data_IF_910072081453
#
_entry.id   IF_910072081453
#
_cell.length_a   1.000
_cell.length_b   1.000
_cell.length_c   1.000
_cell.angle_alpha   90.00
_cell.angle_beta   90.00
_cell.angle_gamma   90.00
#
_symmetry.space_group_name_H-M   'P 1'
#
loop_
_entity.id
_entity.type
_entity.pdbx_description
1 polymer ?
#
# COMPACT_ATOMS: atom_id res chain seq x y z
N UNK A 1 -5.93 19.30 43.74
CA UNK A 1 -5.34 19.77 42.74
C UNK A 1 -5.18 18.89 41.49
N UNK A 2 -5.31 19.11 40.24
CA UNK A 2 -6.78 18.79 39.11
C UNK A 2 -6.57 16.39 39.20
N UNK A 3 -7.63 17.07 38.89
CA UNK A 3 -8.26 15.04 38.16
C UNK A 3 -8.44 16.08 36.62
N UNK A 4 -8.36 15.17 36.06
CA UNK A 4 -8.65 15.48 34.57
C UNK A 4 -7.74 14.86 33.57
N UNK A 5 -7.63 14.45 32.47
CA UNK A 5 -8.76 14.10 31.57
C UNK A 5 -8.26 12.51 30.59
N UNK A 6 -8.95 11.47 30.99
CA UNK A 6 -9.17 10.34 29.75
C UNK A 6 -9.97 10.98 28.36
N UNK A 7 -9.62 11.82 27.64
CA UNK A 7 -10.07 12.02 26.36
C UNK A 7 -8.57 11.89 25.11
N UNK A 8 -8.45 10.79 24.37
CA UNK A 8 -7.54 10.80 23.30
C UNK A 8 -8.84 8.85 22.50
N UNK A 9 -10.24 9.48 22.63
CA UNK A 9 -10.89 8.66 21.53
C UNK A 9 -11.19 9.60 20.30
N UNK A 10 -10.82 10.07 19.54
CA UNK A 10 -11.63 11.06 18.78
C UNK A 10 -10.60 12.71 18.32
N UNK A 11 -9.13 12.28 17.60
CA UNK A 11 -9.18 13.00 16.39
C UNK A 11 -7.92 12.06 15.36
N UNK A 12 -8.62 12.46 14.10
CA UNK A 12 -7.80 12.60 12.98
C UNK A 12 -6.42 11.56 12.46
N UNK A 13 -7.20 11.04 11.82
CA UNK A 13 -6.43 10.06 11.01
C UNK A 13 -5.23 10.72 10.43
N UNK A 14 -4.94 11.82 10.09
CA UNK A 14 -4.36 13.05 9.78
C UNK A 14 -2.99 12.64 8.75
N UNK A 15 -2.50 12.19 7.90
CA UNK A 15 -1.13 11.66 7.47
C UNK A 15 -0.39 11.39 8.46
N UNK A 16 -0.37 9.80 9.15
CA UNK A 16 0.28 9.39 9.80
C UNK A 16 2.14 9.44 8.93
N UNK A 17 2.90 10.71 8.94
CA UNK A 17 4.27 9.85 8.53
C UNK A 17 5.03 9.00 9.83
N UNK A 18 4.53 7.57 8.74
CA UNK A 18 5.39 6.90 9.34
C UNK A 18 7.14 7.06 9.41
N UNK A 19 7.53 6.33 9.96
CA UNK A 19 9.05 6.64 10.71
C UNK A 19 10.01 5.52 8.87
N UNK A 20 10.46 5.33 8.23
CA UNK A 20 11.08 5.53 7.07
C UNK A 20 10.99 3.79 7.14
N UNK A 21 11.27 3.30 8.13
CA UNK A 21 11.38 1.77 8.44
C UNK A 21 10.03 1.12 8.91
N UNK A 22 9.20 1.94 9.13
CA UNK A 22 7.49 1.42 9.40
C UNK A 22 7.20 1.43 7.51
N UNK A 23 7.59 2.27 7.22
CA UNK A 23 6.85 2.78 5.50
C UNK A 23 7.14 1.24 5.17
N UNK A 24 8.72 0.99 5.33
CA UNK A 24 9.16 -0.01 4.23
C UNK A 24 8.31 -1.57 4.71
N UNK A 25 8.39 -1.94 5.94
CA UNK A 25 7.10 -2.65 6.78
C UNK A 25 5.90 -2.95 6.01
N UNK A 26 5.41 -1.97 5.81
CA UNK A 26 4.24 -1.60 5.27
C UNK A 26 3.83 -2.32 3.84
N UNK A 27 5.08 -1.67 2.86
CA UNK A 27 5.12 -1.81 1.62
C UNK A 27 5.09 -3.48 1.15
N UNK A 28 5.66 -3.70 2.34
CA UNK A 28 5.95 -5.34 1.90
C UNK A 28 5.35 -5.93 2.83
N UNK A 29 4.02 -5.49 3.41
CA UNK A 29 3.18 -6.06 3.94
C UNK A 29 2.22 -6.18 2.71
N UNK A 30 1.85 -4.81 2.30
CA UNK A 30 0.74 -4.47 1.06
C UNK A 30 1.36 -5.72 -0.01
N UNK A 31 2.27 -5.65 -0.61
CA UNK A 31 2.86 -5.96 -1.76
C UNK A 31 2.39 -7.43 -1.09
N UNK A 32 2.71 -7.88 -0.25
CA UNK A 32 2.79 -9.52 0.11
C UNK A 32 1.30 -9.54 -0.10
N UNK A 33 0.53 -9.30 0.56
CA UNK A 33 -1.14 -9.08 0.81
C UNK A 33 -1.78 -8.98 -0.67
N UNK A 34 -1.43 -8.60 -1.44
CA UNK A 34 -1.64 -8.27 -3.33
C UNK A 34 -1.18 -9.33 -3.64
N UNK A 35 -0.23 -9.56 -4.12
CA UNK A 35 0.41 -10.81 -4.37
C UNK A 35 0.07 -12.19 -4.53
N UNK A 36 -0.56 -11.95 -3.03
CA UNK A 36 -0.84 -13.54 -2.57
C UNK A 36 -2.48 -13.51 -2.98
N UNK A 37 -3.12 -12.35 -3.21
CA UNK A 37 -4.62 -12.10 -3.73
C UNK A 37 -4.69 -12.38 -5.80
N UNK A 38 -3.74 -12.04 -5.92
CA UNK A 38 -3.74 -12.23 -7.59
C UNK A 38 -3.30 -13.62 -7.90
N UNK A 39 -2.23 -14.03 -7.02
CA UNK A 39 -1.86 -15.64 -7.05
C UNK A 39 -3.03 -16.71 -6.81
N UNK A 40 -3.93 -16.23 -5.96
CA UNK A 40 -5.57 -16.96 -5.85
C UNK A 40 -6.46 -17.03 -6.40
N UNK A 41 -6.17 -15.22 -7.39
CA UNK A 41 -7.37 -15.33 -8.35
C UNK A 41 -7.02 -15.63 -9.90
N UNK A 42 -5.89 -15.42 -10.05
CA UNK A 42 -4.97 -15.24 -11.68
C UNK A 42 -4.07 -16.51 -11.62
N UNK A 43 -3.64 -17.06 -10.74
CA UNK A 43 -2.78 -17.61 -10.85
C UNK A 43 -1.10 -17.50 -10.50
N UNK A 44 0.15 -18.04 -10.49
CA UNK A 44 1.32 -17.67 -10.03
C UNK A 44 2.34 -16.85 -11.12
N UNK A 45 1.86 -17.24 -12.54
CA UNK A 45 2.38 -15.79 -13.58
C UNK A 45 1.92 -14.54 -13.10
N UNK A 46 0.63 -14.33 -12.41
CA UNK A 46 -0.21 -13.11 -12.53
C UNK A 46 0.62 -12.76 -11.56
N UNK A 47 0.53 -13.34 -10.11
CA UNK A 47 1.15 -12.77 -9.35
C UNK A 47 2.77 -12.05 -9.39
N UNK A 48 3.43 -12.82 -9.83
CA UNK A 48 5.27 -12.63 -10.33
C UNK A 48 4.58 -11.26 -11.41
N UNK A 49 4.00 -11.40 -12.66
CA UNK A 49 4.02 -10.19 -13.40
C UNK A 49 2.72 -8.75 -12.51
N UNK A 50 2.41 -9.22 -11.62
CA UNK A 50 1.50 -7.93 -11.02
C UNK A 50 2.56 -7.62 -9.35
N UNK A 51 3.41 -8.56 -9.37
CA UNK A 51 4.27 -8.24 -8.26
C UNK A 51 5.63 -6.92 -8.75
N UNK A 52 6.04 -7.44 -9.76
CA UNK A 52 7.34 -6.61 -10.42
C UNK A 52 6.15 -4.93 -11.01
N UNK A 53 5.01 -5.21 -11.84
CA UNK A 53 4.16 -4.20 -12.09
C UNK A 53 4.48 -3.48 -10.79
N UNK A 54 4.17 -3.50 -9.47
CA UNK A 54 3.99 -2.62 -8.07
C UNK A 54 5.04 -2.40 -7.87
N UNK A 55 6.36 -3.08 -7.59
CA UNK A 55 7.57 -2.24 -7.48
C UNK A 55 8.11 -0.98 -8.50
N UNK A 56 7.75 -1.77 -9.62
CA UNK A 56 7.99 -0.57 -10.87
C UNK A 56 7.58 0.27 -10.44
N UNK A 57 5.90 0.30 -10.33
CA UNK A 57 5.36 1.39 -9.98
C UNK A 57 5.52 2.16 -8.71
N UNK A 58 6.29 1.61 -7.59
CA UNK A 58 7.01 2.28 -6.74
C UNK A 58 8.21 3.27 -6.74
N UNK A 59 9.23 2.59 -7.28
CA UNK A 59 10.58 2.95 -8.30
C UNK A 59 9.76 4.44 -9.12
N UNK A 60 8.89 4.58 -10.17
CA UNK A 60 8.56 5.40 -11.07
C UNK A 60 8.02 6.40 -10.31
N UNK A 61 7.14 6.44 -9.21
CA UNK A 61 6.57 7.37 -7.76
C UNK A 61 7.62 8.17 -7.47
N UNK A 62 7.51 9.75 -7.37
CA UNK A 62 8.10 10.68 -7.32
C UNK A 62 7.70 10.57 -5.50
N UNK A 63 7.64 9.42 -4.83
CA UNK A 63 7.26 9.82 -3.45
C UNK A 63 7.96 10.71 -2.64
N UNK A 64 6.59 11.41 -2.45
CA UNK A 64 7.75 12.71 -1.25
C UNK A 64 8.56 12.28 -0.20
N UNK A 65 9.28 13.12 0.25
CA UNK A 65 10.29 12.72 1.72
C UNK A 65 9.88 12.43 2.68
N UNK A 66 8.59 12.16 2.85
CA UNK A 66 8.00 11.58 3.86
C UNK A 66 6.21 10.85 3.03
N UNK A 67 6.81 9.99 2.43
CA UNK A 67 5.30 8.69 1.57
C UNK A 67 4.20 8.51 3.08
N UNK A 68 3.37 8.54 2.62
CA UNK A 68 2.01 8.44 3.75
C UNK A 68 1.68 6.69 2.65
N UNK A 69 0.86 6.01 3.74
CA UNK A 69 -0.25 5.16 3.57
C UNK A 69 -1.04 5.07 2.09
N UNK A 70 -1.51 6.43 1.63
CA UNK A 70 -2.24 6.74 0.70
C UNK A 70 -1.45 6.14 -0.36
N UNK A 71 0.01 6.92 -0.96
CA UNK A 71 0.38 6.24 -1.88
C UNK A 71 0.84 5.18 -2.43
N UNK A 72 1.08 3.76 -1.03
CA UNK A 72 1.42 2.68 -1.54
C UNK A 72 -0.07 2.34 -1.83
N UNK A 73 -0.98 2.69 -1.09
CA UNK A 73 -2.39 2.03 -1.77
C UNK A 73 -3.00 2.80 -3.36
N UNK A 74 -2.37 3.90 -3.43
CA UNK A 74 -2.28 4.00 -4.96
C UNK A 74 -1.72 3.39 -5.83
N UNK A 75 -0.50 2.98 -5.99
CA UNK A 75 0.08 2.23 -6.74
C UNK A 75 -0.54 0.49 -6.74
N UNK A 76 -0.63 0.02 -5.89
CA UNK A 76 -2.20 -1.07 -5.41
C UNK A 76 -3.13 -1.20 -6.27
N UNK A 77 -4.01 0.21 -6.77
CA UNK A 77 -4.99 0.87 -7.28
C UNK A 77 -4.42 0.63 -8.80
N UNK A 78 -3.94 1.18 -9.29
CA UNK A 78 -2.44 1.52 -10.18
C UNK A 78 -3.05 0.15 -10.90
N UNK A 79 -1.97 -0.76 -10.26
CA UNK A 79 -1.60 -2.31 -10.95
C UNK A 79 -2.65 -3.05 -10.85
N UNK A 80 -4.09 -3.17 -9.93
CA UNK A 80 -4.80 -3.92 -10.52
C UNK A 80 -6.04 -3.00 -11.39
N UNK A 81 -5.95 -1.86 -11.40
CA UNK A 81 -6.26 -1.71 -13.00
C UNK A 81 -5.68 -2.42 -13.66
N UNK A 82 -4.98 -2.30 -13.91
CA UNK A 82 -3.71 -2.82 -15.16
C UNK A 82 -3.73 -4.02 -15.33
N UNK A 83 -3.66 -4.93 -14.02
CA UNK A 83 -4.04 -6.64 -14.53
C UNK A 83 -5.55 -6.57 -14.91
N UNK A 84 -6.73 -6.34 -14.08
CA UNK A 84 -7.98 -6.07 -14.63
C UNK A 84 -7.91 -5.94 -16.53
N UNK A 85 -7.10 -4.93 -17.01
CA UNK A 85 -7.22 -4.61 -18.15
C UNK A 85 -6.35 -5.46 -18.97
N UNK A 86 -5.53 -6.54 -18.26
CA UNK A 86 -5.32 -7.77 -19.45
C UNK A 86 -5.97 -8.98 -18.64
N UNK A 87 -7.11 -8.80 -18.26
CA UNK A 87 -7.76 -10.45 -17.40
C UNK A 87 -9.01 -10.08 -17.71
N UNK A 88 -9.73 -9.35 -17.80
CA UNK A 88 -11.30 -8.96 -17.85
C UNK A 88 -11.38 -8.24 -19.23
N UNK A 89 -10.79 -8.35 -20.34
CA UNK A 89 -10.91 -7.34 -21.53
C UNK A 89 -9.59 -8.58 -22.45
#
# INVERSE_FOLDING_TARGET
MHDRESNWTGRQLEGTVLPDDNLIILAERELAAFARAVRELFGPEQASLSAAEWIDGLKSMHLPARPEVSDLRQITIAVSSKLASRKLF
#
